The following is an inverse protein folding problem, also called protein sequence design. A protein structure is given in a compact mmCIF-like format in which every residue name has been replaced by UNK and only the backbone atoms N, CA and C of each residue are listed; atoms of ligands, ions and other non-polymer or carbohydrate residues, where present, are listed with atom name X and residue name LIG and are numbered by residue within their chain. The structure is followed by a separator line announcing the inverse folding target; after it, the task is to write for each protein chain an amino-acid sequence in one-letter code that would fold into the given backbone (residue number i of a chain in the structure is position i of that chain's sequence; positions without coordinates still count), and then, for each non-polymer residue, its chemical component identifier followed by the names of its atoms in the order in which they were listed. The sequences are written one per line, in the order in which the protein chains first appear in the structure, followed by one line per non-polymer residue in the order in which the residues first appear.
data_IF_859503020031
#
_entry.id   IF_859503020031
#
_cell.length_a   1.000
_cell.length_b   1.000
_cell.length_c   1.000
_cell.angle_alpha   90.00
_cell.angle_beta   90.00
_cell.angle_gamma   90.00
#
_symmetry.space_group_name_H-M   'P 1'
#
loop_
_entity.id
_entity.type
_entity.pdbx_description
1 polymer ?
#
# COMPACT_ATOMS: atom_id res chain seq x y z
N UNK A 1 -39.54 -4.34 13.28
CA UNK A 1 -38.16 -3.47 13.29
C UNK A 1 -37.88 -3.63 15.20
N UNK A 2 -36.95 -4.43 15.52
CA UNK A 2 -36.66 -4.93 17.53
C UNK A 2 -36.02 -3.68 17.79
N UNK A 3 -36.14 -2.44 17.69
CA UNK A 3 -35.64 -1.07 17.95
C UNK A 3 -34.40 -1.07 17.26
N UNK A 4 -33.99 -1.66 16.18
CA UNK A 4 -32.59 -1.07 15.18
C UNK A 4 -33.14 -0.22 14.35
N UNK A 5 -34.26 1.24 14.55
CA UNK A 5 -33.73 1.81 14.32
C UNK A 5 -34.55 3.06 15.04
N UNK A 6 -33.88 2.79 16.30
CA UNK A 6 -34.09 4.08 17.10
C UNK A 6 -33.41 4.98 16.93
N UNK A 7 -33.84 6.23 17.24
CA UNK A 7 -33.28 7.44 17.36
C UNK A 7 -32.66 8.22 15.73
N UNK A 8 -31.72 7.95 14.85
CA UNK A 8 -31.33 8.01 13.55
C UNK A 8 -30.77 7.13 13.06
N UNK A 9 -30.85 5.61 13.48
CA UNK A 9 -30.84 4.39 12.89
C UNK A 9 -31.29 4.19 11.55
N UNK A 10 -30.77 3.72 11.00
CA UNK A 10 -31.21 3.14 9.50
C UNK A 10 -30.77 1.87 9.44
N UNK A 11 -31.83 0.93 8.81
CA UNK A 11 -31.75 -0.59 8.68
C UNK A 11 -31.97 -0.23 7.23
N UNK A 12 -31.07 -0.98 6.50
CA UNK A 12 -31.73 -1.10 4.83
C UNK A 12 -31.77 -2.56 4.62
N UNK A 13 -32.51 -3.06 3.38
CA UNK A 13 -32.44 -4.49 3.00
C UNK A 13 -31.43 -4.78 2.73
N UNK A 14 -31.15 -5.95 2.72
CA UNK A 14 -30.00 -6.78 2.70
C UNK A 14 -30.44 -6.85 0.66
N UNK A 15 -31.01 -6.54 -0.17
CA UNK A 15 -31.24 -6.43 -1.65
C UNK A 15 -30.58 -5.23 -1.79
N UNK A 16 -30.49 -4.54 -0.82
CA UNK A 16 -29.40 -3.18 -1.31
C UNK A 16 -28.33 -3.79 -2.06
N UNK A 17 -27.44 -4.75 -0.78
CA UNK A 17 -26.09 -4.83 -1.09
C UNK A 17 -26.18 -5.94 -2.49
N UNK A 18 -26.91 -7.14 -2.50
CA UNK A 18 -27.35 -7.75 -3.56
C UNK A 18 -27.39 -7.41 -4.67
N UNK A 19 -27.40 -6.33 -4.73
CA UNK A 19 -28.07 -5.86 -5.99
C UNK A 19 -27.82 -4.61 -6.87
N UNK A 20 -26.01 -4.16 -5.93
CA UNK A 20 -25.61 -3.10 -5.74
C UNK A 20 -26.29 -1.43 -5.77
N UNK A 21 -27.33 -1.55 -5.35
CA UNK A 21 -27.93 -0.09 -5.83
C UNK A 21 -27.09 0.89 -5.19
N UNK A 22 -26.65 1.19 -3.95
CA UNK A 22 -25.83 2.17 -3.84
C UNK A 22 -24.19 1.63 -3.53
N UNK A 23 -23.67 0.81 -4.44
CA UNK A 23 -22.48 0.66 -4.63
C UNK A 23 -21.72 1.75 -5.70
N UNK A 24 -20.95 2.32 -5.19
CA UNK A 24 -20.05 3.30 -5.68
C UNK A 24 -18.74 3.21 -6.01
N UNK A 25 -17.52 3.83 -7.11
CA UNK A 25 -16.35 3.32 -7.56
C UNK A 25 -15.67 4.46 -7.12
N UNK A 26 -14.69 4.68 -6.05
CA UNK A 26 -14.15 5.58 -5.82
C UNK A 26 -12.26 5.51 -6.27
N UNK A 27 -11.78 6.48 -7.14
CA UNK A 27 -10.48 6.17 -7.68
C UNK A 27 -9.50 7.66 -6.70
N UNK A 28 -8.37 7.03 -6.30
CA UNK A 28 -7.73 7.93 -5.36
C UNK A 28 -5.98 7.50 -5.81
N UNK A 29 -4.93 8.27 -6.09
CA UNK A 29 -4.33 8.90 -6.57
C UNK A 29 -3.21 9.21 -5.60
N UNK A 30 -2.19 8.24 -5.39
CA UNK A 30 -1.03 8.38 -4.67
C UNK A 30 0.25 8.45 -5.54
N UNK A 31 1.02 9.84 -5.36
CA UNK A 31 2.15 10.35 -5.90
C UNK A 31 3.71 10.33 -5.18
N UNK A 32 4.69 9.54 -5.77
CA UNK A 32 6.18 10.12 -4.78
C UNK A 32 6.95 10.38 -6.01
N UNK A 33 8.10 11.23 -5.50
CA UNK A 33 9.29 11.45 -6.26
C UNK A 33 10.36 10.74 -6.20
N UNK A 34 11.27 10.70 -6.74
CA UNK A 34 12.37 10.06 -6.93
C UNK A 34 13.41 11.12 -6.70
N UNK A 35 14.14 11.55 -5.74
CA UNK A 35 15.03 12.61 -5.94
C UNK A 35 16.85 12.28 -5.57
N UNK A 36 17.11 13.20 -5.64
CA UNK A 36 18.96 13.19 -5.93
C UNK A 36 18.97 13.95 -4.31
N UNK A 37 19.69 13.19 -3.26
CA UNK A 37 19.89 13.31 -2.31
C UNK A 37 21.45 13.70 -1.94
N UNK A 38 21.77 14.04 -0.91
CA UNK A 38 23.16 14.43 -0.61
C UNK A 38 24.11 12.86 -0.30
N UNK A 39 23.32 11.87 -0.47
CA UNK A 39 23.89 10.59 0.20
C UNK A 39 23.76 9.58 -1.59
N UNK A 40 23.58 10.25 -2.68
CA UNK A 40 23.01 9.28 -3.74
C UNK A 40 21.76 9.46 -4.32
N UNK A 41 21.78 9.27 -5.46
CA UNK A 41 20.68 9.10 -6.02
C UNK A 41 19.38 8.08 -5.33
N UNK A 42 18.02 8.58 -5.08
CA UNK A 42 17.16 6.72 -4.46
C UNK A 42 17.14 6.50 -6.15
N UNK A 43 16.75 5.53 -5.97
CA UNK A 43 16.19 4.11 -6.63
C UNK A 43 14.96 3.83 -6.80
N UNK A 44 14.07 3.19 -7.78
CA UNK A 44 13.01 2.75 -7.58
C UNK A 44 13.32 1.22 -8.57
N UNK A 45 13.09 0.34 -7.20
CA UNK A 45 12.80 -1.12 -7.90
C UNK A 45 12.32 -1.91 -7.16
N UNK A 46 12.16 -3.25 -7.38
CA UNK A 46 11.59 -4.52 -6.56
C UNK A 46 12.61 -5.11 -5.80
N UNK A 47 13.74 -5.05 -5.46
CA UNK A 47 14.95 -5.31 -5.28
C UNK A 47 15.10 -4.63 -3.39
N UNK A 48 13.88 -4.53 -2.29
CA UNK A 48 13.74 -4.02 -0.94
C UNK A 48 14.58 -4.30 0.04
N UNK A 49 15.51 -4.04 0.51
CA UNK A 49 15.96 -4.45 2.14
C UNK A 49 15.11 -4.77 2.83
N UNK A 50 15.15 -6.04 4.06
CA UNK A 50 14.79 -6.09 5.09
C UNK A 50 13.18 -6.50 4.63
N UNK A 51 12.36 -6.47 3.47
CA UNK A 51 11.35 -6.89 2.89
C UNK A 51 11.21 -8.06 2.33
N UNK A 52 9.90 -8.86 2.47
CA UNK A 52 10.09 -10.39 2.47
C UNK A 52 9.51 -10.49 0.51
N UNK A 53 10.05 -11.27 -0.15
CA UNK A 53 10.00 -11.53 -1.62
C UNK A 53 7.98 -11.60 -1.93
N UNK A 54 7.04 -12.03 -0.55
CA UNK A 54 5.97 -12.11 -0.88
C UNK A 54 5.13 -10.76 -0.79
N UNK A 55 5.92 -9.74 -0.09
CA UNK A 55 5.03 -8.26 0.10
C UNK A 55 5.99 -7.33 -1.64
N UNK A 56 6.48 -7.85 -2.26
CA UNK A 56 7.26 -7.37 -3.29
C UNK A 56 6.56 -8.23 -4.45
N UNK A 57 6.23 -8.89 -4.70
CA UNK A 57 5.38 -10.07 -5.60
C UNK A 57 5.04 -9.49 -6.59
N UNK A 58 3.96 -8.30 -6.24
CA UNK A 58 3.08 -7.55 -7.49
C UNK A 58 3.91 -6.11 -7.79
N UNK A 59 5.22 -6.03 -7.72
CA UNK A 59 5.78 -5.11 -7.97
C UNK A 59 6.29 -5.57 -9.63
N UNK A 60 6.42 -4.66 -9.96
CA UNK A 60 7.26 -4.75 -11.46
C UNK A 60 9.12 -5.13 -12.06
N UNK A 61 9.79 -4.96 -12.59
CA UNK A 61 11.50 -4.34 -12.80
C UNK A 61 11.65 -3.52 -12.43
N UNK A 62 10.87 -2.44 -12.77
CA UNK A 62 10.84 -0.97 -12.34
C UNK A 62 10.68 -0.64 -10.61
N UNK A 63 9.88 -1.42 -9.67
CA UNK A 63 9.36 -1.33 -8.63
C UNK A 63 8.29 -0.77 -8.44
N UNK A 64 6.98 -1.11 -9.37
CA UNK A 64 5.94 -0.15 -9.40
C UNK A 64 5.20 -1.45 -9.61
N UNK A 65 3.88 -1.27 -8.61
CA UNK A 65 2.47 -2.51 -8.58
C UNK A 65 2.12 -2.54 -10.47
N UNK A 66 1.84 -3.74 -10.34
CA UNK A 66 1.50 -4.12 -11.96
C UNK A 66 -0.06 -4.00 -11.62
N UNK A 67 -0.72 -3.53 -12.84
CA UNK A 67 -1.74 -2.73 -13.01
C UNK A 67 -2.66 -4.03 -12.89
N UNK A 68 -3.65 -4.09 -11.94
CA UNK A 68 -4.93 -5.05 -11.79
C UNK A 68 -4.18 -6.08 -10.81
N UNK A 69 -3.08 -5.84 -10.34
CA UNK A 69 -3.20 -6.01 -8.50
C UNK A 69 -3.86 -5.88 -7.61
N UNK A 70 -4.78 -6.83 -6.74
CA UNK A 70 -5.73 -6.03 -5.82
C UNK A 70 -5.05 -5.98 -4.39
N UNK A 71 -4.68 -4.85 -3.77
CA UNK A 71 -3.84 -4.41 -2.86
C UNK A 71 -4.89 -4.45 -1.56
N UNK A 72 -3.99 -4.75 -0.31
CA UNK A 72 -4.90 -4.24 0.99
C UNK A 72 -3.74 -2.93 1.68
N UNK A 73 -3.88 -3.15 2.65
CA UNK A 73 -3.46 -1.60 4.04
C UNK A 73 -2.13 -2.07 4.16
N UNK A 74 -0.93 -1.63 3.52
CA UNK A 74 0.30 -2.14 3.96
C UNK A 74 0.99 -2.26 2.98
N UNK A 75 0.07 -2.84 1.37
CA UNK A 75 0.85 -3.24 0.49
C UNK A 75 1.81 -2.30 -0.01
N UNK A 76 3.06 -2.40 -1.00
CA UNK A 76 3.55 -1.42 -1.23
C UNK A 76 3.60 -1.53 -3.21
N UNK A 77 3.57 -0.44 -3.38
CA UNK A 77 2.74 0.48 -4.70
C UNK A 77 3.75 0.92 -5.31
N UNK A 78 5.21 1.51 -4.52
CA UNK A 78 6.46 2.07 -5.14
C UNK A 78 7.50 1.51 -4.23
N UNK A 79 8.03 0.44 -4.95
CA UNK A 79 8.94 0.30 -4.55
C UNK A 79 10.73 1.24 -4.45
N UNK A 80 10.52 2.56 -3.34
CA UNK A 80 11.54 3.52 -3.62
C UNK A 80 12.80 2.75 -2.51
N UNK A 81 13.99 2.57 -2.84
CA UNK A 81 15.16 3.26 -1.76
C UNK A 81 15.77 4.55 -1.96
N UNK A 82 15.95 4.91 -0.55
CA UNK A 82 17.58 5.53 -0.64
C UNK A 82 18.03 5.35 -0.29
N UNK A 83 19.73 6.08 -0.42
CA UNK A 83 21.03 5.41 -0.04
C UNK A 83 21.30 5.81 1.29
N UNK A 84 21.49 4.73 2.23
CA UNK A 84 21.89 4.92 3.78
C UNK A 84 23.32 5.18 3.75
N UNK A 85 24.20 6.32 4.39
CA UNK A 85 25.45 6.86 4.34
C UNK A 85 25.78 5.27 5.23
N UNK A 86 27.25 4.80 5.62
CA UNK A 86 27.77 4.23 5.95
C UNK A 86 27.47 4.91 7.49
N UNK A 87 26.43 3.81 8.42
CA UNK A 87 26.23 4.09 9.95
C UNK A 87 26.78 2.67 10.32
N UNK A 88 27.70 2.58 11.13
CA UNK A 88 28.19 1.75 12.04
C UNK A 88 26.82 0.57 12.48
N UNK A 89 27.38 -0.60 11.46
CA UNK A 89 25.75 -1.53 12.55
C UNK A 89 25.44 -1.48 13.43
N UNK A 90 24.27 -1.60 14.12
CA UNK A 90 24.34 -1.51 15.53
C UNK A 90 24.92 -3.70 16.24
N UNK A 91 25.38 -3.54 17.21
CA UNK A 91 25.72 -4.64 17.38
C UNK A 91 24.63 -5.78 17.18
N UNK A 92 23.44 -5.64 17.27
CA UNK A 92 22.35 -6.57 16.99
C UNK A 92 22.27 -7.01 15.41
N UNK A 93 22.83 -5.88 14.47
CA UNK A 93 22.71 -6.42 13.01
C UNK A 93 24.09 -7.31 12.65
N UNK A 94 25.06 -7.35 13.59
CA UNK A 94 26.27 -7.85 13.10
C UNK A 94 26.53 -9.16 13.73
N UNK A 95 25.30 -9.90 14.25
CA UNK A 95 25.39 -11.03 15.34
C UNK A 95 25.13 -12.04 14.85
#
# INVERSE_FOLDING_TARGET
WKGYNFEDAIVISEKVVKDDIFTSIHIDEYTLEVRDTKRGLEELTADIPNVSEEATKDLDENGIIRIGAEIEEGDILIGKITPKGETDPSPEEKL
#
